data_IF_356074122117
#
_entry.id   IF_356074122117
#
_cell.length_a   1.000
_cell.length_b   1.000
_cell.length_c   1.000
_cell.angle_alpha   90.00
_cell.angle_beta   90.00
_cell.angle_gamma   90.00
#
_symmetry.space_group_name_H-M   'P 1'
#
loop_
_entity.id
_entity.type
_entity.pdbx_description
1 polymer ?
#
# COMPACT_ATOMS: atom_id res chain seq x y z
N UNK A 1 -18.54 -6.04 44.65
CA UNK A 1 -16.93 -6.45 44.51
C UNK A 1 -16.76 -6.15 43.42
N UNK A 2 -16.00 -4.54 43.69
CA UNK A 2 -16.02 -3.69 42.50
C UNK A 2 -14.39 -3.83 42.44
N UNK A 3 -13.91 -3.69 40.38
CA UNK A 3 -12.52 -3.75 40.63
C UNK A 3 -11.35 -2.33 40.84
N UNK A 4 -10.78 -3.23 41.56
CA UNK A 4 -9.35 -2.84 42.38
C UNK A 4 -8.31 -2.46 41.33
N UNK A 5 -8.69 -3.06 39.84
CA UNK A 5 -7.55 -2.79 38.61
C UNK A 5 -7.51 -1.65 38.20
N UNK A 6 -8.54 -0.55 37.91
CA UNK A 6 -8.87 0.44 37.34
C UNK A 6 -8.07 1.81 38.08
N UNK A 7 -7.64 1.63 38.95
CA UNK A 7 -6.90 2.23 39.94
C UNK A 7 -5.34 2.62 39.92
N UNK A 8 -4.82 1.99 39.34
CA UNK A 8 -3.39 1.90 39.11
C UNK A 8 -2.58 2.53 37.90
N UNK A 9 -3.58 2.74 36.83
CA UNK A 9 -3.15 3.28 35.56
C UNK A 9 -3.16 4.62 35.80
N UNK A 10 -3.64 5.35 36.48
CA UNK A 10 -3.63 7.06 36.19
C UNK A 10 -2.14 7.83 37.14
N UNK A 11 -1.76 7.21 37.40
CA UNK A 11 -0.57 7.31 38.81
C UNK A 11 0.84 7.60 37.89
N UNK A 12 1.08 6.90 36.62
CA UNK A 12 2.07 7.04 35.80
C UNK A 12 2.61 8.69 35.85
N UNK A 13 3.78 9.48 36.23
CA UNK A 13 3.60 10.49 35.90
C UNK A 13 3.88 11.18 34.33
N UNK A 14 2.99 11.91 33.69
CA UNK A 14 2.67 12.03 32.58
C UNK A 14 4.34 12.79 32.37
N UNK A 15 4.67 11.50 31.18
CA UNK A 15 6.21 11.54 31.03
C UNK A 15 6.19 13.55 29.99
N UNK A 16 7.03 14.60 30.70
CA UNK A 16 7.30 15.33 30.10
C UNK A 16 6.88 15.39 28.23
N UNK A 17 5.40 15.81 28.11
CA UNK A 17 5.34 15.92 26.30
C UNK A 17 6.69 15.96 25.32
N UNK A 18 7.32 17.19 26.04
CA UNK A 18 8.74 17.57 25.17
C UNK A 18 9.39 16.18 25.07
N UNK A 19 9.75 15.43 26.02
CA UNK A 19 10.83 14.15 25.83
C UNK A 19 10.12 13.26 25.60
N UNK A 20 8.68 13.26 25.06
CA UNK A 20 7.73 12.03 24.67
C UNK A 20 8.34 12.92 23.51
N UNK A 21 7.74 13.59 22.41
CA UNK A 21 7.80 14.59 21.15
C UNK A 21 9.44 13.88 20.69
N UNK A 22 10.66 14.50 21.66
CA UNK A 22 11.92 14.58 21.40
C UNK A 22 12.17 12.84 20.42
N UNK A 23 12.07 12.09 21.61
CA UNK A 23 11.65 10.77 21.57
C UNK A 23 11.48 10.28 20.14
N UNK A 24 9.84 10.37 19.86
CA UNK A 24 9.16 9.88 18.78
C UNK A 24 9.94 10.46 17.65
N UNK A 25 10.52 11.87 17.58
CA UNK A 25 11.03 12.58 16.23
C UNK A 25 12.64 11.51 16.75
N UNK A 26 13.02 11.29 17.32
CA UNK A 26 14.36 10.53 17.17
C UNK A 26 14.24 9.38 16.56
N UNK A 27 13.10 8.56 17.44
CA UNK A 27 13.16 7.43 16.76
C UNK A 27 12.31 7.01 14.89
N UNK A 28 11.52 8.23 14.87
CA UNK A 28 11.40 8.43 13.40
C UNK A 28 12.57 8.37 12.74
N UNK A 29 13.52 9.41 13.00
CA UNK A 29 14.70 9.82 12.11
C UNK A 29 15.53 8.51 12.09
N UNK A 30 15.38 7.72 12.88
CA UNK A 30 16.63 6.47 12.79
C UNK A 30 15.68 5.02 11.75
N UNK A 31 14.52 5.26 12.45
CA UNK A 31 14.17 4.48 11.20
C UNK A 31 13.88 4.93 9.78
N UNK A 32 14.07 6.23 9.44
CA UNK A 32 13.99 6.53 8.02
C UNK A 32 15.33 6.17 7.47
N UNK A 33 16.33 6.74 8.61
CA UNK A 33 17.68 6.47 8.32
C UNK A 33 18.41 4.75 7.57
N UNK A 34 17.70 3.69 8.38
CA UNK A 34 17.89 2.83 8.06
C UNK A 34 17.02 2.17 6.72
N UNK A 35 15.81 2.85 6.66
CA UNK A 35 14.83 2.58 5.50
C UNK A 35 15.65 3.07 4.29
N UNK A 36 16.13 4.71 3.98
CA UNK A 36 16.84 4.89 3.34
C UNK A 36 18.24 4.33 2.23
N UNK A 37 18.73 3.45 3.51
CA UNK A 37 19.66 2.60 3.36
C UNK A 37 19.45 1.62 2.63
N UNK A 38 18.75 0.77 3.06
CA UNK A 38 18.09 -0.29 2.06
C UNK A 38 17.38 -0.16 0.60
N UNK A 39 16.52 0.89 0.69
CA UNK A 39 16.03 0.96 -0.66
C UNK A 39 15.73 2.12 -1.56
N UNK A 40 17.29 2.55 -2.08
CA UNK A 40 17.69 3.64 -2.82
C UNK A 40 16.41 4.29 -4.17
N UNK A 41 15.38 4.42 -3.66
CA UNK A 41 14.36 5.47 -4.48
C UNK A 41 13.28 5.36 -3.82
N UNK A 42 13.28 7.22 -3.45
CA UNK A 42 12.15 8.14 -2.84
C UNK A 42 10.69 7.79 -2.52
N UNK A 43 10.30 6.53 -1.15
CA UNK A 43 9.07 6.69 -1.13
C UNK A 43 8.35 7.91 -0.31
N UNK A 44 7.11 7.91 -0.55
CA UNK A 44 6.51 8.80 -0.03
C UNK A 44 5.66 9.26 1.53
N UNK A 45 6.46 9.57 2.32
CA UNK A 45 6.11 8.96 3.66
C UNK A 45 5.71 10.16 4.74
N UNK A 46 4.26 10.35 5.33
CA UNK A 46 4.03 10.91 6.15
C UNK A 46 3.93 10.68 7.44
N UNK A 47 3.63 11.56 8.60
CA UNK A 47 3.84 11.55 9.86
C UNK A 47 2.13 12.11 10.63
N UNK A 48 1.66 11.43 11.11
CA UNK A 48 0.61 12.05 12.08
C UNK A 48 1.17 11.81 13.55
N UNK A 49 0.51 12.28 14.19
CA UNK A 49 0.65 12.84 16.02
C UNK A 49 -0.65 12.95 16.58
N UNK A 50 -0.84 11.65 16.97
CA UNK A 50 -2.42 11.99 17.93
C UNK A 50 -2.08 12.61 19.13
N UNK A 51 -3.00 13.19 19.72
CA UNK A 51 -3.09 13.64 20.93
C UNK A 51 -3.28 12.61 22.18
N UNK A 52 -4.13 11.36 21.57
CA UNK A 52 -4.01 9.89 22.78
C UNK A 52 -4.05 8.95 22.09
N UNK A 53 -3.88 7.53 22.41
CA UNK A 53 -3.67 6.56 21.88
C UNK A 53 -4.89 5.68 21.05
N UNK A 54 -6.36 6.44 21.95
CA UNK A 54 -7.39 5.83 21.21
C UNK A 54 -7.56 6.09 19.70
N UNK A 55 -7.15 7.99 19.20
CA UNK A 55 -7.09 8.17 18.19
C UNK A 55 -6.72 7.70 17.33
N UNK A 56 -5.20 7.74 17.86
CA UNK A 56 -3.98 6.49 16.92
C UNK A 56 -4.39 5.50 16.66
N UNK A 57 -5.07 4.57 16.99
CA UNK A 57 -5.46 3.16 16.97
C UNK A 57 -6.95 3.04 15.80
N UNK A 58 -7.39 4.05 16.32
CA UNK A 58 -8.87 4.67 15.02
C UNK A 58 -8.23 4.78 13.90
N UNK A 59 -6.99 5.60 13.88
CA UNK A 59 -6.79 5.99 12.72
C UNK A 59 -6.15 5.11 12.08
N UNK A 60 -5.49 3.75 12.61
CA UNK A 60 -4.67 2.81 12.13
C UNK A 60 -5.64 1.83 11.59
N UNK A 61 -6.46 1.76 12.43
CA UNK A 61 -8.01 1.07 11.86
C UNK A 61 -8.52 1.62 10.53
N UNK A 62 -8.73 2.88 10.43
CA UNK A 62 -9.46 2.98 9.10
C UNK A 62 -8.71 3.07 7.78
N UNK A 63 -6.90 3.18 8.12
CA UNK A 63 -6.25 3.53 7.55
C UNK A 63 -5.69 1.67 6.68
N UNK A 64 -6.17 0.27 7.43
CA UNK A 64 -6.47 -0.69 7.46
C UNK A 64 -7.67 -1.01 6.03
N UNK A 65 -8.68 -0.48 6.81
CA UNK A 65 -10.14 -0.37 5.86
C UNK A 65 -9.67 0.19 4.96
N UNK A 66 -8.81 1.69 4.72
CA UNK A 66 -8.88 2.07 3.14
C UNK A 66 -7.64 1.64 2.56
N UNK A 67 -6.71 0.84 2.91
CA UNK A 67 -5.74 0.36 2.30
C UNK A 67 -5.56 -0.73 1.18
N UNK A 68 -6.91 -1.44 0.89
CA UNK A 68 -7.06 -2.66 -0.23
C UNK A 68 -8.48 -2.30 -1.22
N UNK A 69 -8.50 -0.91 -1.24
CA UNK A 69 -10.00 -0.95 -2.29
C UNK A 69 -9.47 0.99 -2.05
N UNK A 70 -8.90 1.81 -1.77
CA UNK A 70 -8.94 3.19 -2.38
C UNK A 70 -7.99 3.23 -3.63
N UNK A 71 -9.31 3.82 -4.69
CA UNK A 71 -8.41 4.08 -6.07
C UNK A 71 -7.33 4.99 -5.91
N UNK A 72 -6.09 4.19 -6.59
CA UNK A 72 -4.99 4.67 -6.74
C UNK A 72 -4.51 4.63 -7.86
N UNK A 73 -3.37 5.60 -8.76
CA UNK A 73 -2.38 5.58 -10.17
C UNK A 73 -1.97 3.92 -10.42
N UNK A 74 -1.59 3.31 -9.35
CA UNK A 74 -0.82 2.47 -10.04
C UNK A 74 -1.60 1.02 -9.75
N UNK A 75 -1.99 0.44 -10.54
CA UNK A 75 -2.50 -1.16 -10.19
C UNK A 75 -1.45 -2.25 -10.39
N UNK A 76 -1.88 -3.15 -9.44
CA UNK A 76 -1.34 -4.75 -9.47
C UNK A 76 -1.98 -5.66 -10.30
N UNK A 77 -0.88 -6.11 -10.93
CA UNK A 77 -2.03 -7.29 -11.58
C UNK A 77 -0.82 -8.48 -11.33
N UNK A 78 -2.08 -9.58 -11.29
CA UNK A 78 -1.97 -10.95 -10.53
C UNK A 78 -2.64 -11.85 -11.08
N UNK A 79 -2.50 -13.35 -11.48
CA UNK A 79 -3.08 -14.53 -11.66
C UNK A 79 -2.89 -14.36 -12.91
N UNK A 80 -1.33 -13.74 -13.62
CA UNK A 80 -0.82 -14.77 -14.89
C UNK A 80 -0.22 -15.91 -15.19
N UNK A 81 -0.73 -16.12 -16.03
CA UNK A 81 -0.43 -17.34 -16.43
C UNK A 81 1.48 -17.42 -16.70
N UNK A 82 2.05 -18.52 -16.66
CA UNK A 82 3.03 -18.65 -16.20
C UNK A 82 4.01 -18.69 -17.66
N UNK A 83 3.44 -18.44 -19.03
CA UNK A 83 4.18 -17.28 -19.80
C UNK A 83 3.60 -16.18 -20.34
N UNK A 84 2.76 -16.29 -19.43
CA UNK A 84 2.50 -14.39 -19.46
C UNK A 84 3.93 -13.14 -20.08
N UNK A 85 3.95 -12.42 -20.69
CA UNK A 85 4.77 -11.75 -21.24
C UNK A 85 4.46 -10.35 -21.21
N UNK A 86 5.48 -9.24 -20.68
CA UNK A 86 5.42 -7.44 -20.66
C UNK A 86 4.76 -7.35 -21.81
N UNK A 87 5.18 -7.64 -23.11
CA UNK A 87 4.72 -7.45 -24.22
C UNK A 87 3.01 -7.29 -24.49
N UNK A 88 2.37 -8.57 -23.97
CA UNK A 88 1.09 -9.15 -23.94
C UNK A 88 0.44 -7.72 -23.27
N UNK A 89 0.68 -8.09 -21.87
CA UNK A 89 0.49 -6.70 -20.77
C UNK A 89 0.36 -5.12 -21.41
N UNK A 90 1.17 -4.71 -21.63
CA UNK A 90 1.50 -3.87 -22.49
C UNK A 90 0.44 -3.49 -23.62
N UNK A 91 0.50 -4.51 -24.68
CA UNK A 91 -0.69 -4.21 -25.62
C UNK A 91 -1.74 -4.02 -24.89
N UNK A 92 -2.19 -5.00 -24.16
CA UNK A 92 -3.91 -4.83 -22.97
C UNK A 92 -3.43 -3.33 -22.67
N UNK A 93 -3.10 -2.90 -21.49
CA UNK A 93 -2.70 -1.88 -20.95
C UNK A 93 -2.71 -0.69 -21.47
N UNK A 94 -2.32 -0.53 -22.86
CA UNK A 94 -1.72 0.52 -23.71
C UNK A 94 -3.41 1.06 -24.45
N UNK A 95 -4.36 0.51 -24.59
CA UNK A 95 -5.47 0.61 -24.80
C UNK A 95 -6.24 1.18 -23.92
N UNK A 96 -5.84 1.25 -22.52
CA UNK A 96 -6.75 1.90 -21.27
C UNK A 96 -6.04 3.61 -21.61
N UNK A 97 -6.68 4.45 -21.40
CA UNK A 97 -6.41 5.96 -21.25
C UNK A 97 -5.18 6.05 -20.00
N UNK A 98 -4.54 7.39 -19.97
CA UNK A 98 -3.42 7.80 -19.00
C UNK A 98 -2.71 6.47 -18.42
N UNK A 99 -2.10 5.72 -19.20
CA UNK A 99 -1.00 4.41 -19.15
C UNK A 99 0.01 5.07 -19.17
N UNK A 100 1.08 4.89 -18.36
CA UNK A 100 2.44 5.17 -18.57
C UNK A 100 3.16 4.43 -18.66
N UNK A 101 2.90 3.24 -18.01
CA UNK A 101 4.13 2.45 -17.41
C UNK A 101 3.61 0.96 -17.08
N UNK A 102 4.10 -0.23 -17.73
CA UNK A 102 3.89 -1.42 -17.17
C UNK A 102 5.66 -2.39 -16.42
N UNK A 103 5.27 -2.62 -15.26
CA UNK A 103 6.93 -3.44 -14.89
C UNK A 103 6.51 -4.43 -14.83
N UNK A 104 6.74 -5.54 -15.05
CA UNK A 104 6.39 -7.26 -14.91
C UNK A 104 7.50 -7.21 -13.78
N UNK A 105 7.45 -8.17 -12.92
CA UNK A 105 7.64 -8.88 -11.92
C UNK A 105 7.94 -10.31 -11.48
N UNK A 106 8.16 -11.29 -11.63
CA UNK A 106 8.53 -12.39 -10.61
C UNK A 106 8.95 -12.34 -9.50
N UNK A 107 7.73 -12.97 -9.08
CA UNK A 107 7.28 -13.32 -7.61
C UNK A 107 7.56 -14.72 -7.11
N UNK A 108 8.08 -15.35 -6.67
CA UNK A 108 8.03 -17.12 -6.16
C UNK A 108 7.95 -17.80 -7.55
N UNK A 109 8.74 -17.46 -8.57
CA UNK A 109 8.20 -18.20 -9.85
C UNK A 109 6.88 -17.47 -10.45
N UNK A 110 5.75 -16.67 -9.82
CA UNK A 110 4.88 -16.71 -10.71
C UNK A 110 4.81 -15.31 -11.25
N UNK A 111 4.47 -14.71 -12.47
CA UNK A 111 5.01 -13.26 -12.73
C UNK A 111 3.48 -12.77 -12.57
N UNK A 112 4.24 -11.38 -11.72
CA UNK A 112 3.28 -9.93 -11.73
C UNK A 112 3.50 -9.01 -12.24
N UNK A 113 2.46 -8.21 -12.51
CA UNK A 113 2.80 -7.00 -12.89
C UNK A 113 2.37 -5.49 -11.97
N UNK A 114 2.78 -4.18 -12.24
CA UNK A 114 2.77 -3.01 -11.71
C UNK A 114 2.43 -2.17 -12.93
N UNK A 115 1.14 -1.54 -12.96
CA UNK A 115 0.72 -0.92 -13.95
C UNK A 115 0.56 0.89 -13.42
N UNK A 116 1.32 1.79 -14.09
CA UNK A 116 1.15 3.45 -13.62
C UNK A 116 0.15 4.42 -14.83
N UNK A 117 -0.73 4.19 -14.32
CA UNK A 117 -1.71 5.51 -15.01
C UNK A 117 -1.58 7.00 -14.33
N UNK A 118 -1.64 8.11 -14.87
CA UNK A 118 -1.82 9.20 -14.86
C UNK A 118 -2.40 10.00 -13.97
N UNK A 119 -3.64 8.95 -13.28
CA UNK A 119 -4.46 9.45 -12.27
C UNK A 119 -5.16 7.80 -11.99
N UNK A 120 -5.98 8.00 -10.48
CA UNK A 120 -6.59 7.50 -10.39
C UNK A 120 -8.12 6.69 -10.67
N UNK A 121 -8.61 7.78 -11.39
CA UNK A 121 -9.51 7.33 -12.30
C UNK A 121 -9.56 6.08 -13.55
N UNK A 122 -8.20 6.90 -14.11
CA UNK A 122 -7.54 6.08 -15.25
C UNK A 122 -7.63 4.62 -15.62
N UNK A 123 -6.87 4.34 -13.47
CA UNK A 123 -6.69 2.99 -13.41
C UNK A 123 -7.68 2.83 -12.61
N UNK A 124 -9.15 3.52 -12.51
CA UNK A 124 -9.78 2.38 -11.97
C UNK A 124 -10.72 2.19 -13.09
N UNK A 125 -10.95 3.15 -14.15
CA UNK A 125 -11.41 2.39 -15.57
C UNK A 125 -10.94 1.48 -16.44
N UNK A 126 -9.44 1.23 -15.94
CA UNK A 126 -8.50 0.42 -16.62
C UNK A 126 -8.67 -1.01 -15.73
N UNK A 127 -8.80 -0.42 -14.54
CA UNK A 127 -9.29 -1.89 -13.65
C UNK A 127 -10.45 -2.44 -13.69
N UNK A 128 -11.92 -1.97 -14.15
CA UNK A 128 -13.18 -2.38 -14.74
C UNK A 128 -13.33 -3.16 -15.70
N UNK A 129 -12.41 -2.38 -16.69
CA UNK A 129 -12.28 -2.72 -18.00
C UNK A 129 -11.60 -4.07 -18.33
N UNK A 130 -10.84 -4.61 -17.81
CA UNK A 130 -9.64 -5.27 -18.29
C UNK A 130 -9.45 -6.71 -16.90
N UNK A 131 -10.44 -6.06 -15.39
CA UNK A 131 -10.59 -6.97 -14.39
C UNK A 131 -11.35 -8.82 -15.20
N UNK A 132 -10.28 -9.99 -14.97
CA UNK A 132 -10.95 -10.81 -15.27
C UNK A 132 -10.53 -11.08 -16.66
N UNK A 133 -9.73 -10.22 -17.75
CA UNK A 133 -9.74 -10.71 -18.67
C UNK A 133 -8.83 -11.88 -19.17
N UNK A 134 -9.40 -12.49 -19.67
CA UNK A 134 -8.42 -14.11 -20.31
C UNK A 134 -7.36 -13.60 -21.36
N UNK A 135 -5.68 -13.88 -20.40
CA UNK A 135 -4.53 -13.34 -21.30
C UNK A 135 -4.25 -14.27 -22.31
N UNK A 136 -4.09 -14.70 -23.81
CA UNK A 136 -3.39 -15.45 -24.25
C UNK A 136 -2.26 -16.62 -23.91
N UNK A 137 -1.92 -16.50 -22.68
CA UNK A 137 -0.64 -17.08 -22.53
C UNK A 137 -1.61 -17.49 -20.53
N UNK A 138 -2.80 -17.36 -20.30
CA UNK A 138 -3.67 -17.92 -19.13
C UNK A 138 -4.19 -19.31 -19.53
N UNK A 139 -4.24 -20.00 -18.34
CA UNK A 139 -4.27 -21.33 -18.26
C UNK A 139 -6.28 -21.20 -17.79
N UNK A 140 -6.45 -20.36 -18.46
CA UNK A 140 -8.18 -20.54 -18.16
C UNK A 140 -8.72 -19.51 -17.17
N UNK A 141 -7.73 -19.33 -16.22
CA UNK A 141 -7.97 -17.93 -15.41
C UNK A 141 -7.69 -16.64 -15.89
N UNK A 142 -8.84 -15.22 -15.08
CA UNK A 142 -8.60 -13.93 -16.09
C UNK A 142 -7.62 -13.65 -14.82
N UNK A 143 -6.70 -12.06 -15.69
CA UNK A 143 -6.30 -11.50 -14.77
C UNK A 143 -6.64 -10.50 -13.69
N UNK A 144 -6.21 -10.71 -12.41
CA UNK A 144 -6.72 -9.80 -11.55
C UNK A 144 -6.26 -8.73 -11.31
N UNK A 145 -6.93 -7.71 -11.19
CA UNK A 145 -5.98 -6.03 -10.72
C UNK A 145 -6.61 -5.53 -9.40
N UNK A 146 -5.82 -5.02 -8.88
CA UNK A 146 -5.98 -4.69 -7.80
C UNK A 146 -5.10 -3.00 -7.44
N UNK A 147 -5.67 -2.08 -6.37
CA UNK A 147 -4.92 -0.77 -6.15
C UNK A 147 -3.87 -1.26 -4.90
#
# INVERSE_FOLDING_TARGET
>A
MENTALRSYNDYPVPNTKYVRLLALLIVRQALSKYNSQHGKSRAFAFAVFSDQQSALAAMHTINAVSSSAPCPTLFVANLGPTCSEPELTQAFSRCRGFLKLKMQNKNGVPVAFVDFQDAVCSSEALNHLQGTLLYSSDGEGMRLEY
#
